data_IF_569085995850
#
_entry.id   IF_569085995850
#
_cell.length_a   1.000
_cell.length_b   1.000
_cell.length_c   1.000
_cell.angle_alpha   90.00
_cell.angle_beta   90.00
_cell.angle_gamma   90.00
#
_symmetry.space_group_name_H-M   'P 1'
#
loop_
_entity.id
_entity.type
_entity.pdbx_description
1 polymer ?
#
# COMPACT_ATOMS: atom_id res chain seq x y z
N UNK A 1 4.14 -27.36 -12.05
CA UNK A 1 3.70 -25.92 -12.29
C UNK A 1 4.61 -24.81 -11.55
N UNK A 2 5.32 -24.22 -12.20
CA UNK A 2 6.05 -22.85 -11.04
C UNK A 2 4.64 -22.38 -10.51
N UNK A 3 4.82 -22.42 -9.08
CA UNK A 3 4.31 -21.34 -8.62
C UNK A 3 4.38 -19.97 -8.53
N UNK A 4 3.16 -19.13 -9.37
CA UNK A 4 3.16 -17.80 -9.56
C UNK A 4 3.38 -16.98 -7.87
N UNK A 5 4.26 -16.34 -7.82
CA UNK A 5 4.59 -16.05 -6.35
C UNK A 5 5.30 -14.48 -6.37
N UNK A 6 4.46 -13.89 -5.97
CA UNK A 6 5.15 -11.76 -6.01
C UNK A 6 5.38 -11.57 -4.85
N UNK A 7 6.46 -10.69 -4.65
CA UNK A 7 6.66 -10.07 -3.54
C UNK A 7 6.42 -8.60 -3.55
N UNK A 8 5.91 -7.90 -2.54
CA UNK A 8 5.51 -6.56 -3.01
C UNK A 8 5.64 -5.57 -1.28
N UNK A 9 6.19 -4.54 -1.45
CA UNK A 9 5.75 -3.35 -0.95
C UNK A 9 3.68 -2.64 -0.68
N UNK A 10 4.04 -2.45 0.43
CA UNK A 10 2.67 -1.68 -0.09
C UNK A 10 2.58 -0.17 1.39
N UNK A 11 2.06 1.16 0.72
CA UNK A 11 1.37 1.80 1.59
C UNK A 11 0.20 2.00 2.03
N UNK A 12 -0.61 1.52 3.00
CA UNK A 12 -2.09 1.62 3.22
C UNK A 12 -2.33 2.95 3.87
N UNK A 13 -3.23 3.97 3.16
CA UNK A 13 -3.84 5.08 4.23
C UNK A 13 -5.95 4.75 3.81
N UNK A 14 -6.10 4.68 4.97
CA UNK A 14 -7.43 4.39 5.15
C UNK A 14 -8.08 6.06 5.59
N UNK A 15 -9.62 5.29 5.50
CA UNK A 15 -10.58 6.56 5.07
C UNK A 15 -11.67 5.89 5.77
N UNK A 16 -12.78 6.82 6.13
CA UNK A 16 -14.29 6.79 6.71
C UNK A 16 -14.99 5.85 6.54
N UNK A 17 -14.85 5.09 5.31
CA UNK A 17 -15.28 4.46 4.27
C UNK A 17 -14.10 3.11 4.48
N UNK A 18 -13.57 3.10 4.94
CA UNK A 18 -12.44 1.40 4.83
C UNK A 18 -13.17 0.87 5.66
N UNK A 19 -13.24 -0.65 5.38
CA UNK A 19 -13.95 -1.75 6.23
C UNK A 19 -13.88 -2.03 7.77
N UNK A 20 -12.32 -1.44 8.10
CA UNK A 20 -12.02 -1.10 9.31
C UNK A 20 -11.18 0.12 9.37
N UNK A 21 -11.79 1.38 9.91
CA UNK A 21 -11.21 2.23 9.82
C UNK A 21 -10.47 2.63 10.93
N UNK A 22 -9.54 1.84 11.40
CA UNK A 22 -8.75 1.77 12.33
C UNK A 22 -7.13 1.70 12.00
N UNK A 23 -6.40 2.34 12.23
CA UNK A 23 -4.58 2.38 11.92
C UNK A 23 -4.01 1.84 12.56
N UNK A 24 -3.70 0.47 12.00
CA UNK A 24 -2.40 -0.01 12.93
C UNK A 24 -1.75 0.21 13.55
N UNK A 25 -1.08 1.29 12.84
CA UNK A 25 0.21 2.08 13.44
C UNK A 25 0.11 3.19 14.60
N UNK A 26 -1.34 3.73 14.82
CA UNK A 26 -1.43 4.29 15.85
C UNK A 26 -2.72 4.26 16.74
N UNK A 27 -3.53 2.81 16.37
CA UNK A 27 -4.55 2.45 17.02
C UNK A 27 -5.76 3.57 17.17
N UNK A 28 -5.88 4.54 16.30
CA UNK A 28 -6.61 5.49 16.27
C UNK A 28 -7.78 5.21 15.07
N UNK A 29 -9.09 5.63 15.00
CA UNK A 29 -9.87 5.97 14.12
C UNK A 29 -9.23 6.84 13.31
N UNK A 30 -9.39 6.36 11.43
CA UNK A 30 -9.12 7.25 10.64
C UNK A 30 -11.00 7.72 9.95
N UNK A 31 -10.67 9.04 10.33
CA UNK A 31 -12.21 9.27 9.97
C UNK A 31 -11.75 10.60 8.56
N UNK A 32 -10.96 10.52 8.01
CA UNK A 32 -10.74 11.32 6.75
C UNK A 32 -11.23 11.12 5.54
N UNK A 33 -11.81 11.57 4.63
CA UNK A 33 -12.44 11.10 3.66
C UNK A 33 -11.45 10.29 2.57
N UNK A 34 -12.25 9.32 1.74
CA UNK A 34 -11.33 9.04 0.44
C UNK A 34 -10.84 9.75 -0.55
N UNK A 35 -11.10 11.05 -0.74
CA UNK A 35 -10.14 12.10 -1.54
C UNK A 35 -9.26 12.69 -0.80
N UNK A 36 -9.16 12.91 0.67
CA UNK A 36 -8.16 13.33 1.68
C UNK A 36 -7.35 12.23 1.46
N UNK A 37 -7.66 11.08 1.66
CA UNK A 37 -6.61 9.84 1.45
C UNK A 37 -6.11 9.96 0.53
N UNK A 38 -6.75 9.62 -0.60
CA UNK A 38 -6.06 9.91 -2.21
C UNK A 38 -4.69 10.75 -2.16
N UNK A 39 -5.52 11.93 -1.74
CA UNK A 39 -4.22 13.33 -1.96
C UNK A 39 -3.59 13.34 -1.14
N UNK A 40 -3.13 12.83 0.19
CA UNK A 40 -2.53 12.81 1.01
C UNK A 40 -1.31 11.54 0.08
N UNK A 41 -1.56 10.05 0.29
CA UNK A 41 -0.86 9.17 -0.83
C UNK A 41 -0.77 9.39 -1.85
N UNK A 42 -1.28 10.63 -3.25
CA UNK A 42 -0.47 11.45 -3.62
C UNK A 42 0.73 11.84 -3.77
N UNK A 43 1.03 12.83 -1.95
CA UNK A 43 1.85 13.57 -2.02
C UNK A 43 3.49 12.22 -1.55
N UNK A 44 2.72 11.29 -1.03
CA UNK A 44 3.60 10.30 -0.19
C UNK A 44 4.51 9.65 -1.82
N UNK A 45 3.61 9.13 -2.65
CA UNK A 45 3.59 8.72 -3.88
C UNK A 45 4.95 9.56 -4.64
N UNK A 46 4.56 10.85 -4.66
CA UNK A 46 5.87 12.13 -5.32
C UNK A 46 6.87 12.11 -5.08
N UNK A 47 6.52 12.00 -3.11
CA UNK A 47 8.11 12.24 -2.29
C UNK A 47 8.89 10.75 -2.46
N UNK A 48 8.20 9.97 -2.96
CA UNK A 48 9.23 8.88 -3.15
C UNK A 48 9.62 8.67 -4.68
N UNK A 49 8.83 9.51 -5.09
CA UNK A 49 9.36 8.87 -7.09
C UNK A 49 10.54 10.15 -7.38
N UNK A 50 10.33 11.31 -6.60
CA UNK A 50 11.42 12.64 -6.75
C UNK A 50 12.29 12.46 -5.71
N UNK A 51 12.46 10.99 -4.62
CA UNK A 51 13.79 10.78 -4.13
C UNK A 51 14.03 11.36 -2.59
N UNK A 52 13.09 12.08 -2.53
CA UNK A 52 12.85 12.90 -0.98
C UNK A 52 13.07 11.89 0.05
N UNK A 53 12.68 10.69 -0.06
CA UNK A 53 12.52 9.24 1.13
C UNK A 53 11.86 8.05 0.32
N UNK A 54 12.44 7.00 1.23
CA UNK A 54 12.26 6.18 0.52
C UNK A 54 10.50 5.31 0.79
N UNK A 55 10.55 4.39 0.29
CA UNK A 55 9.26 3.55 -0.03
C UNK A 55 8.87 2.94 1.54
N UNK A 56 10.21 2.44 2.11
CA UNK A 56 9.95 2.17 3.44
C UNK A 56 9.99 3.01 4.54
N UNK A 57 10.37 4.73 4.21
CA UNK A 57 10.21 5.31 5.26
C UNK A 57 8.81 5.94 5.35
N UNK A 58 8.42 6.18 4.15
CA UNK A 58 7.17 6.75 3.51
C UNK A 58 5.96 5.44 4.36
N UNK A 59 6.12 4.35 4.85
CA UNK A 59 5.37 3.01 4.50
C UNK A 59 5.45 3.21 6.40
N UNK A 60 6.33 3.29 7.05
CA UNK A 60 6.53 3.51 8.34
C UNK A 60 6.34 4.62 9.34
N UNK A 61 5.81 5.60 8.48
CA UNK A 61 5.81 6.83 8.94
C UNK A 61 3.89 7.10 8.69
N UNK A 62 3.68 6.60 7.84
CA UNK A 62 2.11 6.82 7.43
C UNK A 62 1.08 5.76 7.15
N UNK A 63 2.02 4.68 6.87
CA UNK A 63 0.71 3.38 6.70
C UNK A 63 -0.03 3.10 7.74
N UNK A 64 -1.10 2.36 7.55
CA UNK A 64 -2.32 1.96 8.32
C UNK A 64 -2.30 0.70 8.58
N UNK A 65 -1.36 -0.09 8.03
CA UNK A 65 -1.26 -1.23 8.00
C UNK A 65 -0.24 -1.81 8.86
N UNK A 66 -0.12 -2.97 9.36
CA UNK A 66 0.61 -3.44 10.22
C UNK A 66 2.06 -4.12 9.48
N UNK A 67 1.77 -3.80 8.54
CA UNK A 67 3.19 -3.63 7.54
C UNK A 67 3.90 -2.41 7.68
N UNK A 68 3.44 -1.54 8.48
CA UNK A 68 4.49 -0.17 8.57
C UNK A 68 5.53 -0.96 9.21
N UNK A 69 5.59 -1.63 10.40
CA UNK A 69 6.76 -2.16 10.86
C UNK A 69 7.80 -2.61 10.28
N UNK A 70 7.47 -2.94 9.21
CA UNK A 70 8.72 -3.57 8.17
C UNK A 70 9.09 -2.86 6.30
N UNK A 71 8.28 -1.32 7.10
CA UNK A 71 8.51 -0.83 5.77
C UNK A 71 7.53 -0.65 4.85
N UNK A 72 6.40 -1.43 5.07
CA UNK A 72 5.47 -1.82 3.69
C UNK A 72 5.48 -3.11 3.34
N UNK A 73 6.26 -4.26 3.99
CA UNK A 73 6.81 -5.66 3.10
C UNK A 73 5.70 -6.87 3.91
N UNK A 74 4.93 -7.04 2.70
CA UNK A 74 3.86 -7.79 2.68
C UNK A 74 4.96 -9.31 2.98
N UNK A 75 5.83 -9.40 2.12
CA UNK A 75 6.64 -10.60 2.08
C UNK A 75 6.21 -11.34 0.78
N UNK A 76 6.28 -12.79 0.74
CA UNK A 76 5.98 -13.65 -1.17
C UNK A 76 4.74 -13.56 -0.47
N UNK A 77 3.52 -13.51 -1.53
CA UNK A 77 2.29 -14.49 -1.67
C UNK A 77 1.61 -14.74 -3.53
N UNK A 78 1.11 -15.67 -3.40
CA UNK A 78 0.60 -16.22 -4.35
C UNK A 78 -0.98 -15.89 -4.78
N UNK A 79 -1.23 -15.71 -5.52
CA UNK A 79 -3.11 -15.85 -6.24
C UNK A 79 -3.60 -16.11 -5.42
N UNK A 80 -4.42 -15.31 -5.20
CA UNK A 80 -5.73 -15.40 -4.38
C UNK A 80 -5.62 -15.35 -3.14
N UNK A 81 -3.97 -15.02 -2.21
CA UNK A 81 -4.02 -14.53 -0.85
C UNK A 81 -4.31 -13.03 -0.68
N UNK A 82 -4.42 -11.96 -1.67
CA UNK A 82 -4.37 -10.23 -2.03
C UNK A 82 -5.76 -10.68 -2.38
N UNK A 83 -6.37 -9.13 -2.09
CA UNK A 83 -7.59 -8.61 -2.64
C UNK A 83 -7.67 -8.49 -4.54
N UNK A 84 -8.63 -8.64 -4.98
CA UNK A 84 -8.18 -8.70 -6.31
C UNK A 84 -7.38 -7.48 -7.08
N UNK A 85 -8.23 -6.24 -6.76
CA UNK A 85 -7.75 -5.13 -6.99
C UNK A 85 -6.03 -5.25 -6.85
N UNK A 86 -5.93 -5.22 -5.58
CA UNK A 86 -4.60 -5.23 -4.93
C UNK A 86 -3.01 -6.33 -6.39
N UNK A 87 -3.65 -7.49 -6.56
CA UNK A 87 -3.33 -8.98 -7.07
C UNK A 87 -3.21 -7.77 -8.56
N UNK A 88 -4.19 -7.63 -9.09
CA UNK A 88 -4.08 -7.30 -10.63
C UNK A 88 -3.23 -6.24 -10.76
N UNK A 89 -3.62 -5.08 -10.07
CA UNK A 89 -2.11 -4.22 -9.92
C UNK A 89 -0.47 -4.35 -9.59
N UNK A 90 -0.39 -5.46 -8.50
CA UNK A 90 1.16 -6.02 -8.41
C UNK A 90 1.39 -6.86 -10.03
N UNK A 91 0.55 -7.69 -10.50
CA UNK A 91 0.72 -8.45 -11.45
C UNK A 91 1.21 -7.62 -12.58
N UNK A 92 0.53 -6.32 -12.98
CA UNK A 92 0.66 -5.13 -13.93
C UNK A 92 2.16 -4.52 -13.66
N UNK A 93 2.54 -4.11 -12.61
CA UNK A 93 3.62 -3.42 -12.65
C UNK A 93 5.18 -4.03 -12.67
N UNK A 94 5.97 -3.60 -13.49
CA UNK A 94 7.51 -4.55 -13.59
C UNK A 94 8.06 -4.16 -12.25
N UNK A 95 8.93 -5.17 -12.11
CA UNK A 95 9.62 -5.01 -10.94
C UNK A 95 10.97 -4.43 -10.46
N UNK A 96 10.40 -3.17 -9.27
CA UNK A 96 10.56 -2.03 -8.98
C UNK A 96 9.98 -0.88 -8.82
N UNK A 97 9.10 -0.97 -10.04
CA UNK A 97 8.08 -0.18 -10.22
C UNK A 97 7.09 -0.28 -9.27
N UNK A 98 6.16 1.76 -9.12
CA UNK A 98 5.33 1.86 -7.76
C UNK A 98 4.40 2.56 -8.32
N UNK A 99 3.21 1.53 -8.06
CA UNK A 99 1.74 1.32 -8.63
C UNK A 99 1.59 3.09 -8.70
N UNK A 100 0.32 3.79 -10.05
CA UNK A 100 -0.82 4.49 -9.46
C UNK A 100 -1.36 4.30 -8.08
N UNK A 101 -2.46 4.72 -7.55
CA UNK A 101 -3.50 4.82 -6.59
C UNK A 101 -4.13 3.08 -6.60
N UNK A 102 -3.98 2.42 -5.89
CA UNK A 102 -4.80 1.23 -5.65
C UNK A 102 -5.62 1.17 -4.70
N UNK A 103 -7.08 1.20 -5.16
CA UNK A 103 -8.33 1.64 -4.36
C UNK A 103 -8.64 -0.25 -3.83
N UNK A 104 -8.85 -0.68 -2.76
CA UNK A 104 -9.65 -1.54 -1.95
C UNK A 104 -10.29 -1.92 -0.83
N UNK A 105 -11.09 -2.45 -0.50
CA UNK A 105 -12.13 -2.46 0.86
C UNK A 105 -11.31 -2.12 2.28
N UNK A 106 -10.32 -2.33 2.25
CA UNK A 106 -9.15 -2.00 3.04
C UNK A 106 -8.64 -0.48 2.99
N UNK A 107 -9.01 0.35 2.06
CA UNK A 107 -8.31 1.92 1.75
C UNK A 107 -7.77 1.99 0.34
N UNK A 108 -7.24 2.73 0.31
CA UNK A 108 -5.88 3.26 -0.89
C UNK A 108 -4.69 2.98 -0.65
N UNK A 109 -3.78 2.50 -1.65
CA UNK A 109 -2.98 1.83 -1.59
C UNK A 109 -1.81 2.51 -2.57
N UNK A 110 -0.92 2.48 -2.72
CA UNK A 110 0.32 2.01 -3.59
C UNK A 110 1.21 1.19 -3.09
N UNK A 111 1.80 0.34 -4.28
CA UNK A 111 2.45 -0.98 -4.41
C UNK A 111 3.63 -0.48 -4.92
N UNK A 112 4.88 -1.11 -4.49
CA UNK A 112 6.05 -1.46 -5.22
C UNK A 112 6.34 -2.90 -5.47
N UNK A 113 6.28 -3.25 -6.74
CA UNK A 113 6.72 -4.49 -7.14
C UNK A 113 8.06 -4.86 -6.44
N UNK A 114 8.35 -5.90 -5.71
CA UNK A 114 10.28 -6.33 -5.60
C UNK A 114 10.10 -8.08 -6.41
N UNK A 115 9.11 -8.62 -6.12
CA UNK A 115 9.89 -9.79 -7.66
C UNK A 115 8.69 -10.02 -8.32
#
# INVERSE_FOLDING_TARGET
>A
MPTLSWQAKHLLIKHNGSRNPVSRRTQQLTIISYDEAVTELQKWRQSIEDGKLTFEEAARQRSDCSSYARGGDLGVFGPGEMMKSFEDATQSLEVGQISDIVVTDSGVHIIKRMA
#
